data_IF_254325602815
#
_entry.id   IF_254325602815
#
_cell.length_a   1.000
_cell.length_b   1.000
_cell.length_c   1.000
_cell.angle_alpha   90.00
_cell.angle_beta   90.00
_cell.angle_gamma   90.00
#
_symmetry.space_group_name_H-M   'P 1'
#
loop_
_entity.id
_entity.type
_entity.pdbx_description
1 polymer ?
#
# COMPACT_ATOMS: atom_id res chain seq x y z
N UNK A 1 -4.98 15.80 -20.54
CA UNK A 1 -4.96 14.68 -19.53
C UNK A 1 -3.21 13.51 -20.39
N UNK A 2 -2.29 14.38 -19.51
CA UNK A 2 -1.04 14.31 -19.99
C UNK A 2 -0.91 12.38 -20.08
N UNK A 3 -0.42 12.04 -21.08
CA UNK A 3 -0.19 10.37 -21.58
C UNK A 3 1.36 10.22 -20.74
N UNK A 4 1.47 10.30 -19.39
CA UNK A 4 2.98 9.89 -19.20
C UNK A 4 3.59 8.91 -20.53
N UNK A 5 4.81 8.80 -20.89
CA UNK A 5 5.28 7.59 -21.38
C UNK A 5 5.27 6.34 -20.88
N UNK A 6 5.88 5.05 -21.27
CA UNK A 6 5.58 3.86 -20.42
C UNK A 6 6.86 4.17 -19.67
N UNK A 7 7.92 4.43 -20.38
CA UNK A 7 9.01 4.85 -19.77
C UNK A 7 9.10 5.44 -18.19
N UNK A 8 8.13 6.24 -17.77
CA UNK A 8 8.11 7.48 -17.06
C UNK A 8 7.25 6.60 -15.82
N UNK A 9 6.39 5.63 -16.21
CA UNK A 9 5.13 4.53 -15.64
C UNK A 9 6.29 3.43 -14.66
N UNK A 10 7.15 3.00 -15.95
CA UNK A 10 8.15 2.03 -14.85
C UNK A 10 9.23 2.39 -13.99
N UNK A 11 9.57 3.61 -14.36
CA UNK A 11 10.73 4.16 -13.50
C UNK A 11 9.81 4.56 -12.43
N UNK A 12 8.66 4.97 -12.33
CA UNK A 12 7.26 5.82 -11.17
C UNK A 12 7.40 4.47 -10.41
N UNK A 13 6.66 3.29 -10.83
CA UNK A 13 6.48 1.86 -10.42
C UNK A 13 8.02 1.06 -9.53
N UNK A 14 9.32 1.28 -10.02
CA UNK A 14 10.15 1.16 -9.62
C UNK A 14 10.72 1.48 -8.10
N UNK A 15 9.90 3.02 -8.13
CA UNK A 15 10.22 3.41 -6.57
C UNK A 15 9.22 3.97 -5.51
N UNK A 16 7.78 4.14 -6.44
CA UNK A 16 6.48 4.50 -5.52
C UNK A 16 5.95 3.27 -4.43
N UNK A 17 6.80 2.15 -4.73
CA UNK A 17 6.08 1.10 -4.28
C UNK A 17 6.73 0.60 -3.18
N UNK A 18 8.00 1.05 -3.55
CA UNK A 18 9.43 0.46 -2.05
C UNK A 18 8.79 0.00 -0.76
N UNK A 19 7.92 1.12 -0.80
CA UNK A 19 7.42 0.82 0.86
C UNK A 19 6.69 -0.43 1.37
N UNK A 20 5.87 -1.25 0.20
CA UNK A 20 5.57 -2.58 -0.22
C UNK A 20 5.50 -3.49 -0.23
N UNK A 21 6.92 -3.65 -1.16
CA UNK A 21 7.47 -4.57 -2.08
C UNK A 21 8.86 -5.25 -1.28
N UNK A 22 10.19 -5.78 -1.49
CA UNK A 22 11.06 -5.66 -0.91
C UNK A 22 12.05 -4.19 -1.75
N UNK A 23 12.57 -3.19 -1.05
CA UNK A 23 13.05 -2.40 -1.29
C UNK A 23 14.41 -2.90 -2.88
N UNK A 24 14.37 -2.05 -3.77
CA UNK A 24 15.37 -1.80 -4.87
C UNK A 24 15.30 -3.13 -5.64
N UNK A 25 14.24 -4.25 -5.57
CA UNK A 25 14.26 -5.31 -5.82
C UNK A 25 12.95 -5.34 -7.63
N UNK A 26 12.65 -4.25 -7.50
CA UNK A 26 11.83 -3.91 -8.90
C UNK A 26 12.40 -3.13 -9.62
N UNK A 27 12.98 -4.21 -11.06
CA UNK A 27 13.72 -4.11 -12.21
C UNK A 27 13.44 -4.08 -13.50
N UNK A 28 13.38 -3.20 -14.51
CA UNK A 28 12.54 -2.93 -15.84
C UNK A 28 13.72 -4.20 -16.36
N UNK A 29 12.93 -5.01 -17.21
CA UNK A 29 14.13 -5.78 -18.15
C UNK A 29 13.12 -6.26 -19.79
N UNK A 30 12.58 -5.75 -20.06
CA UNK A 30 12.00 -5.56 -21.28
C UNK A 30 11.51 -3.99 -21.38
N UNK A 31 11.66 -3.49 -22.34
CA UNK A 31 10.36 -2.33 -22.95
C UNK A 31 10.65 -1.72 -23.58
N UNK A 32 9.09 -1.89 -24.64
CA UNK A 32 8.43 -2.30 -26.01
C UNK A 32 7.93 -0.79 -26.35
N UNK A 33 8.00 0.06 -26.98
CA UNK A 33 7.81 1.40 -26.99
C UNK A 33 6.94 0.88 -27.89
N UNK A 34 6.79 0.06 -29.19
CA UNK A 34 6.40 -0.38 -30.19
C UNK A 34 4.78 -0.23 -30.22
N UNK A 35 5.08 -1.65 -28.73
CA UNK A 35 3.75 -2.47 -28.38
C UNK A 35 3.31 -1.75 -27.18
N UNK A 36 3.84 -0.58 -26.76
CA UNK A 36 3.21 -0.24 -25.29
C UNK A 36 3.64 -1.78 -24.35
N UNK A 37 3.99 -2.58 -24.38
CA UNK A 37 4.44 -3.37 -23.66
C UNK A 37 6.07 -3.00 -22.27
N UNK A 38 5.83 -3.14 -20.88
CA UNK A 38 6.98 -3.30 -20.41
C UNK A 38 6.89 -5.02 -19.74
N UNK A 39 8.21 -4.83 -19.13
CA UNK A 39 7.95 -6.17 -18.19
C UNK A 39 8.86 -5.91 -17.41
N UNK A 40 8.43 -5.89 -15.95
CA UNK A 40 9.34 -5.78 -14.40
C UNK A 40 9.55 -6.97 -13.65
N UNK A 41 10.43 -7.06 -12.82
CA UNK A 41 10.75 -8.12 -12.19
C UNK A 41 10.45 -7.67 -10.85
N UNK A 42 9.79 -7.96 -9.93
CA UNK A 42 9.89 -7.21 -8.40
C UNK A 42 9.82 -8.46 -7.33
N UNK A 43 10.48 -8.30 -5.76
CA UNK A 43 10.32 -9.50 -5.04
C UNK A 43 9.02 -8.88 -3.98
N UNK A 44 8.10 -9.74 -3.62
CA UNK A 44 7.15 -9.14 -2.70
C UNK A 44 7.36 -9.67 -1.20
N UNK A 45 6.95 -8.94 -0.68
CA UNK A 45 7.68 -9.20 1.14
C UNK A 45 7.05 -10.93 1.49
N UNK A 46 6.78 -11.62 0.77
CA UNK A 46 6.34 -12.66 1.09
C UNK A 46 7.83 -13.47 1.10
N UNK A 47 9.21 -12.98 -0.02
CA UNK A 47 9.91 -13.65 -1.00
C UNK A 47 9.09 -14.00 -1.99
N UNK A 48 8.80 -13.60 -2.54
CA UNK A 48 7.83 -14.29 -3.49
C UNK A 48 8.16 -13.37 -4.76
N UNK A 49 8.96 -13.95 -5.80
CA UNK A 49 9.16 -13.30 -7.19
C UNK A 49 8.32 -13.35 -8.17
N UNK A 50 7.99 -11.91 -9.00
CA UNK A 50 6.92 -12.09 -9.47
C UNK A 50 7.27 -11.12 -10.89
N UNK A 51 6.59 -11.75 -12.27
CA UNK A 51 6.92 -11.14 -12.95
C UNK A 51 5.79 -10.81 -14.02
N UNK A 52 6.22 -8.81 -14.06
CA UNK A 52 4.78 -8.74 -14.61
C UNK A 52 4.56 -7.97 -16.09
N UNK A 53 3.50 -8.08 -16.59
CA UNK A 53 3.77 -7.20 -17.97
C UNK A 53 3.06 -5.44 -17.53
N UNK A 54 3.32 -4.60 -18.09
CA UNK A 54 2.97 -3.17 -18.18
C UNK A 54 2.41 -3.12 -19.43
N UNK A 55 0.74 -2.64 -19.56
CA UNK A 55 0.22 -2.35 -21.05
C UNK A 55 -0.94 -1.20 -20.26
N UNK A 56 -0.91 -0.76 -21.89
CA UNK A 56 -2.11 0.06 -22.09
C UNK A 56 -3.60 0.02 -21.46
N UNK A 57 -3.58 -1.54 -21.28
CA UNK A 57 -4.92 -2.31 -20.68
C UNK A 57 -4.69 -2.38 -18.91
N UNK A 58 -3.62 -1.83 -18.21
CA UNK A 58 -2.98 -2.53 -16.95
C UNK A 58 -2.33 -3.19 -16.74
N UNK A 59 -2.27 -3.91 -15.74
CA UNK A 59 -0.91 -4.69 -15.23
C UNK A 59 -1.47 -6.34 -14.97
N UNK A 60 -0.19 -7.42 -15.75
CA UNK A 60 -1.01 -8.70 -15.61
C UNK A 60 0.32 -9.40 -15.30
N UNK A 61 0.03 -10.34 -14.27
CA UNK A 61 1.45 -11.25 -13.36
C UNK A 61 1.44 -12.35 -15.21
N UNK A 62 2.58 -12.30 -15.46
CA UNK A 62 3.17 -13.11 -16.18
C UNK A 62 3.70 -14.46 -15.13
N UNK A 63 4.53 -14.77 -14.40
CA UNK A 63 5.03 -15.35 -13.78
C UNK A 63 5.57 -15.38 -12.04
N UNK A 64 5.46 -16.14 -11.60
CA UNK A 64 6.05 -16.09 -10.37
C UNK A 64 6.35 -17.67 -9.40
N UNK A 65 7.42 -17.34 -8.25
CA UNK A 65 8.61 -18.29 -7.81
C UNK A 65 8.78 -17.61 -6.47
N UNK A 66 8.57 -19.17 -5.41
CA UNK A 66 8.92 -18.67 -4.09
C UNK A 66 10.49 -18.62 -3.90
N UNK A 67 10.57 -17.96 -3.42
CA UNK A 67 12.39 -17.43 -3.14
C UNK A 67 12.80 -18.24 -2.15
N UNK A 68 11.44 -18.49 -1.07
CA UNK A 68 11.77 -19.35 0.35
C UNK A 68 11.12 -20.28 0.43
N UNK A 69 10.94 -21.27 0.95
CA UNK A 69 10.41 -22.76 1.43
C UNK A 69 9.22 -22.96 2.83
N UNK A 70 9.28 -21.17 3.21
CA UNK A 70 8.38 -21.32 3.93
C UNK A 70 6.88 -21.19 4.00
N UNK A 71 6.39 -21.26 4.63
CA UNK A 71 4.85 -21.09 4.77
C UNK A 71 3.88 -20.24 3.85
N UNK A 72 4.46 -19.39 4.40
CA UNK A 72 3.73 -17.49 3.97
C UNK A 72 4.31 -17.78 2.57
N UNK A 73 5.77 -17.50 1.93
CA UNK A 73 6.23 -17.66 0.51
C UNK A 73 5.15 -18.72 -0.46
N UNK A 74 4.98 -20.02 0.05
CA UNK A 74 4.01 -21.05 -0.90
C UNK A 74 2.60 -20.45 -0.83
N UNK A 75 2.08 -19.97 0.31
CA UNK A 75 0.56 -20.11 0.24
C UNK A 75 0.62 -18.38 -0.30
N UNK A 76 1.28 -17.55 -0.42
CA UNK A 76 1.28 -16.72 -1.32
C UNK A 76 1.54 -16.58 -3.02
N UNK A 77 2.41 -17.35 -3.15
CA UNK A 77 2.85 -18.16 -4.79
C UNK A 77 2.02 -18.63 -4.97
N UNK A 78 0.64 -19.76 -4.20
CA UNK A 78 -0.10 -20.21 -4.55
C UNK A 78 -1.69 -19.27 -5.24
N UNK A 79 -1.61 -18.26 -4.46
CA UNK A 79 -2.41 -17.07 -4.91
C UNK A 79 -2.36 -16.27 -5.92
N UNK A 80 -0.64 -15.74 -5.85
CA UNK A 80 -0.72 -15.36 -7.64
C UNK A 80 -0.55 -15.88 -8.40
N UNK A 81 -0.57 -17.54 -8.73
CA UNK A 81 -1.08 -18.65 -9.29
C UNK A 81 -2.59 -18.47 -9.76
N UNK A 82 -2.96 -18.12 -8.68
CA UNK A 82 -4.53 -18.14 -9.44
C UNK A 82 -5.35 -16.66 -10.08
N UNK A 83 -3.93 -15.74 -9.97
CA UNK A 83 -4.30 -14.73 -10.46
C UNK A 83 -3.35 -14.39 -11.51
N UNK A 84 -2.52 -15.17 -12.06
CA UNK A 84 -1.86 -15.02 -13.80
C UNK A 84 -2.62 -15.03 -14.52
N UNK A 85 -2.15 -14.31 -15.62
CA UNK A 85 -2.98 -13.91 -16.84
C UNK A 85 -4.22 -12.80 -16.52
N UNK A 86 -4.72 -12.57 -15.08
CA UNK A 86 -5.78 -11.71 -14.81
C UNK A 86 -5.33 -10.34 -15.07
N UNK A 87 -5.74 -9.63 -15.84
CA UNK A 87 -5.47 -7.92 -15.73
C UNK A 87 -5.62 -7.26 -14.28
N UNK A 88 -5.05 -6.29 -13.94
CA UNK A 88 -5.71 -5.16 -13.45
C UNK A 88 -5.47 -3.90 -13.65
N UNK A 89 -6.46 -2.91 -12.96
CA UNK A 89 -6.33 -1.53 -13.26
C UNK A 89 -5.29 -0.67 -13.01
N UNK A 90 -4.90 -1.06 -11.76
CA UNK A 90 -3.73 -0.15 -10.89
C UNK A 90 -3.04 -1.37 -10.20
N UNK A 91 -1.43 -0.48 -10.31
CA UNK A 91 -0.47 -1.66 -9.63
C UNK A 91 -0.60 -1.90 -8.10
N UNK A 92 -1.55 -0.96 -7.55
CA UNK A 92 -1.77 -1.31 -6.06
C UNK A 92 -2.97 -1.96 -5.89
N UNK A 93 -4.27 -2.33 -6.56
CA UNK A 93 -4.70 -3.29 -6.87
C UNK A 93 -4.54 -4.47 -6.92
N UNK A 94 -3.30 -4.60 -7.92
CA UNK A 94 -2.33 -6.00 -8.04
C UNK A 94 -2.27 -6.25 -6.75
N UNK A 95 -1.01 -5.44 -6.13
CA UNK A 95 -0.39 -5.60 -5.09
C UNK A 95 -1.19 -6.38 -3.43
N UNK A 96 -2.54 -5.56 -3.64
CA UNK A 96 -3.43 -5.65 -2.45
C UNK A 96 -4.21 -6.91 -2.52
N UNK A 97 -4.54 -7.23 -3.95
CA UNK A 97 -4.80 -8.58 -4.12
C UNK A 97 -3.12 -9.96 -3.76
N UNK A 98 -2.17 -9.87 -4.33
CA UNK A 98 -0.85 -10.65 -4.47
C UNK A 98 -1.03 -10.28 -2.82
N UNK A 99 -0.10 -9.34 -2.51
CA UNK A 99 0.59 -9.51 -0.96
C UNK A 99 -0.20 -9.04 -0.12
N UNK A 100 -0.71 -9.82 0.99
CA UNK A 100 -1.09 -9.78 2.07
C UNK A 100 -0.27 -8.80 3.04
N UNK A 101 1.15 -8.58 2.77
CA UNK A 101 1.97 -7.95 3.82
C UNK A 101 2.23 -6.51 3.14
N UNK A 102 1.96 -6.46 1.86
CA UNK A 102 1.64 -5.26 0.76
C UNK A 102 0.74 -4.47 1.75
N UNK A 103 -0.91 -5.31 1.78
CA UNK A 103 -2.39 -4.97 1.71
C UNK A 103 -2.08 -4.01 3.40
N UNK A 104 -1.14 -4.39 4.54
CA UNK A 104 -0.87 -4.53 5.79
C UNK A 104 -0.65 -2.90 5.79
N UNK A 105 1.46 -3.17 4.60
CA UNK A 105 1.90 -1.55 5.22
C UNK A 105 0.78 -0.73 4.54
N UNK A 106 0.31 -0.91 3.69
CA UNK A 106 -0.89 -0.15 2.88
C UNK A 106 -1.58 0.63 4.05
N UNK A 107 -2.25 -0.25 4.84
CA UNK A 107 -3.11 0.23 5.74
C UNK A 107 -2.18 0.96 6.84
N UNK A 108 -0.98 0.83 7.21
CA UNK A 108 -0.26 1.63 8.38
C UNK A 108 -0.08 2.94 7.46
N UNK A 109 0.35 2.64 6.71
CA UNK A 109 1.01 3.95 6.09
C UNK A 109 -0.14 5.19 6.01
N UNK A 110 -1.24 4.33 5.20
CA UNK A 110 -2.89 5.32 5.03
C UNK A 110 -3.22 6.02 6.64
N UNK A 111 -2.76 4.72 7.62
CA UNK A 111 -3.55 5.56 9.48
C UNK A 111 -2.65 6.79 9.77
N UNK A 112 -1.13 6.32 9.44
CA UNK A 112 0.05 7.10 9.82
C UNK A 112 -0.50 8.62 9.18
N UNK A 113 -0.52 8.73 7.88
CA UNK A 113 -1.20 9.90 7.23
C UNK A 113 -2.40 10.56 7.93
N UNK A 114 -3.23 9.70 8.06
CA UNK A 114 -4.56 10.81 8.66
C UNK A 114 -4.28 10.92 9.82
N UNK A 115 -3.38 10.33 10.83
CA UNK A 115 -3.15 10.50 11.68
C UNK A 115 -2.25 12.16 12.48
N UNK A 116 -1.08 12.29 11.20
CA UNK A 116 -0.22 13.33 11.02
C UNK A 116 -1.55 14.33 10.68
N UNK A 117 -2.18 14.57 9.56
CA UNK A 117 -3.01 15.51 9.25
C UNK A 117 -3.74 15.80 10.35
N UNK A 118 -4.35 15.14 11.06
CA UNK A 118 -5.53 15.15 12.75
C UNK A 118 -4.28 15.91 13.65
N UNK A 119 -3.07 15.47 13.73
CA UNK A 119 -2.26 16.45 14.66
C UNK A 119 -1.60 17.79 13.89
N UNK A 120 -1.82 18.14 12.81
CA UNK A 120 -1.41 19.34 12.11
C UNK A 120 -2.53 19.96 12.25
N UNK A 121 -4.00 19.68 12.04
CA UNK A 121 -5.03 20.25 12.42
C UNK A 121 -5.03 21.15 13.67
N UNK A 122 -4.74 20.17 14.95
CA UNK A 122 -4.60 20.92 16.27
C UNK A 122 -3.44 21.82 16.43
N UNK A 123 -2.26 21.53 16.30
CA UNK A 123 -1.41 22.64 16.05
C UNK A 123 -1.63 24.26 15.27
N UNK A 124 -2.41 24.36 13.87
CA UNK A 124 -2.70 25.62 13.68
C UNK A 124 -3.95 26.07 14.25
N UNK A 125 -4.93 25.27 15.30
CA UNK A 125 -6.05 25.89 16.00
C UNK A 125 -4.70 26.43 17.10
N UNK A 126 -4.20 26.31 17.77
CA UNK A 126 -3.57 26.50 19.09
C UNK A 126 -2.26 27.82 18.50
N UNK A 127 -2.07 28.09 17.21
CA UNK A 127 -1.16 29.64 16.90
C UNK A 127 -2.05 30.54 16.57
N UNK A 128 -3.33 29.98 16.16
CA UNK A 128 -4.49 31.25 15.86
C UNK A 128 -4.87 31.64 17.00
N UNK A 129 -5.26 31.04 18.08
CA UNK A 129 -5.36 31.51 19.62
C UNK A 129 -4.11 32.30 20.42
N UNK A 130 -3.30 31.93 20.23
CA UNK A 130 -1.78 33.08 20.81
C UNK A 130 -1.73 34.11 19.54
N UNK A 131 -2.42 34.39 18.67
CA UNK A 131 -1.93 35.67 17.93
C UNK A 131 -3.37 36.26 18.46
N UNK A 132 -4.55 36.14 18.63
CA UNK A 132 -5.77 36.78 19.19
C UNK A 132 -5.35 37.31 20.36
N UNK A 133 -4.49 36.83 21.18
CA UNK A 133 -4.34 37.66 22.72
C UNK A 133 -3.36 38.66 22.55
N UNK A 134 -2.25 38.35 21.69
CA UNK A 134 -1.28 39.48 21.81
C UNK A 134 -1.83 40.63 21.16
N UNK A 135 -3.04 40.97 20.55
CA UNK A 135 -3.48 42.06 19.85
C UNK A 135 -4.52 42.67 20.82
N UNK A 136 -4.54 42.47 22.29
CA UNK A 136 -5.41 43.85 23.08
C UNK A 136 -4.85 44.96 23.19
N UNK A 137 -5.11 45.94 22.30
CA UNK A 137 -4.47 47.62 22.09
C UNK A 137 -4.54 47.51 23.35
N UNK A 138 -3.40 48.45 24.36
CA UNK A 138 -3.03 49.39 25.01
C UNK A 138 -3.88 50.95 24.90
N UNK A 139 -5.21 50.59 24.69
CA UNK A 139 -6.19 51.74 24.72
C UNK A 139 -6.18 52.65 26.22
N UNK A 140 -4.90 53.07 26.29
CA UNK A 140 -4.81 54.34 27.44
C UNK A 140 -4.90 55.59 27.25
N UNK A 141 -6.67 55.75 27.29
CA UNK A 141 -6.61 57.50 27.15
C UNK A 141 -6.26 58.40 26.42
N UNK A 142 -7.36 58.82 25.48
CA UNK A 142 -6.94 60.56 24.79
C UNK A 142 -8.26 60.89 25.08
N UNK A 143 -8.97 61.85 25.62
CA UNK A 143 -9.76 62.65 25.66
C UNK A 143 -11.00 63.41 24.54
N UNK A 144 -12.35 63.59 24.23
CA UNK A 144 -12.81 64.32 23.39
C UNK A 144 -12.81 65.36 22.65
N UNK A 145 -13.56 65.71 21.32
CA UNK A 145 -14.38 66.09 21.08
C UNK A 145 -14.79 65.84 19.58
N UNK A 146 -15.67 66.31 19.51
CA UNK A 146 -16.04 67.10 17.56
C UNK A 146 -16.52 66.63 16.81
N UNK A 147 -17.83 66.90 16.74
CA UNK A 147 -19.12 66.53 15.72
C UNK A 147 -18.65 67.22 13.84
N UNK A 148 -18.80 66.12 13.25
CA UNK A 148 -19.85 66.67 11.86
C UNK A 148 -20.01 64.99 11.07
N UNK A 149 -21.08 65.57 10.18
CA UNK A 149 -21.31 64.16 8.97
C UNK A 149 -20.57 64.43 7.40
N UNK A 150 -20.97 63.43 7.38
CA UNK A 150 -21.27 63.79 5.74
C UNK A 150 -21.34 62.21 4.64
N UNK A 151 -22.32 61.84 4.00
CA UNK A 151 -22.88 61.18 3.45
C UNK A 151 -21.86 60.32 2.50
N UNK A 152 -21.83 58.48 1.98
CA UNK A 152 -22.77 58.51 0.31
C UNK A 152 -22.06 57.01 0.67
N UNK A 153 -23.57 56.31 0.16
CA UNK A 153 -24.27 56.04 -0.81
C UNK A 153 -23.49 54.78 -2.02
N UNK A 154 -24.30 53.49 -1.57
CA UNK A 154 -24.67 52.43 -3.04
C UNK A 154 -23.21 51.44 -2.56
N UNK A 155 -23.90 50.04 -2.38
CA UNK A 155 -23.96 48.90 -3.03
C UNK A 155 -24.88 48.01 -2.56
N UNK A 156 -25.88 46.97 -3.50
CA UNK A 156 -26.50 45.86 -3.37
C UNK A 156 -25.33 44.72 -3.88
N UNK A 157 -25.55 44.21 -2.94
CA UNK A 157 -24.74 42.32 -3.39
C UNK A 157 -25.26 41.33 -2.49
N UNK A 158 -25.31 40.12 -2.79
CA UNK A 158 -26.53 39.16 -2.71
C UNK A 158 -26.39 38.66 -0.90
N UNK A 159 -27.59 37.75 -0.91
CA UNK A 159 -27.99 36.77 0.24
C UNK A 159 -27.60 35.57 0.46
N UNK A 160 -26.74 34.93 0.74
CA UNK A 160 -26.03 34.12 1.28
C UNK A 160 -26.69 33.17 2.50
N UNK A 161 -27.68 32.07 1.93
CA UNK A 161 -28.16 31.34 3.09
C UNK A 161 -27.52 30.38 4.05
N UNK A 162 -27.36 30.76 4.96
CA UNK A 162 -27.45 29.81 5.91
C UNK A 162 -26.63 28.40 6.03
N UNK A 163 -25.61 27.96 7.13
CA UNK A 163 -25.27 26.65 7.23
C UNK A 163 -25.64 26.08 7.55
N UNK A 164 -25.93 24.09 7.83
CA UNK A 164 -26.49 23.21 8.17
C UNK A 164 -25.57 22.17 8.53
N UNK A 165 -25.64 22.31 9.96
CA UNK A 165 -24.50 21.42 10.61
C UNK A 165 -24.60 20.13 11.08
N UNK A 166 -24.94 18.94 10.49
CA UNK A 166 -24.98 17.82 11.19
C UNK A 166 -23.86 17.05 12.35
N UNK A 167 -24.15 18.16 13.33
CA UNK A 167 -23.36 16.49 14.44
C UNK A 167 -24.00 15.21 14.28
N UNK A 168 -22.72 15.00 13.35
CA UNK A 168 -22.66 12.74 13.86
C UNK A 168 -21.89 12.21 14.69
N UNK A 169 -22.82 11.94 16.00
CA UNK A 169 -22.34 11.08 16.92
C UNK A 169 -22.38 10.38 16.41
N UNK A 170 -20.61 9.07 16.40
CA UNK A 170 -20.25 7.77 16.12
C UNK A 170 -20.22 7.38 17.60
N UNK A 171 -20.77 6.18 17.88
CA UNK A 171 -20.02 5.71 19.32
C UNK A 171 -19.01 4.74 19.05
N UNK A 172 -18.22 4.38 19.94
CA UNK A 172 -17.38 3.91 19.87
C UNK A 172 -17.30 2.59 19.67
N UNK A 173 -16.77 1.62 18.87
CA UNK A 173 -17.13 0.36 18.95
C UNK A 173 -16.10 -0.52 19.96
N UNK A 174 -16.78 -1.22 21.32
CA UNK A 174 -16.47 -2.31 21.97
C UNK A 174 -15.58 -3.31 21.22
N UNK A 175 -14.24 -3.50 21.00
CA UNK A 175 -13.29 -4.70 20.11
C UNK A 175 -13.53 -5.55 21.33
N UNK A 176 -14.21 -6.82 21.51
CA UNK A 176 -14.20 -7.85 22.20
C UNK A 176 -12.74 -8.76 22.20
N UNK A 177 -12.19 -8.42 22.60
CA UNK A 177 -11.24 -9.53 22.45
C UNK A 177 -11.16 -11.12 23.14
N UNK A 178 -11.69 -11.83 22.84
CA UNK A 178 -11.60 -13.04 23.30
C UNK A 178 -10.23 -13.78 22.93
N UNK A 179 -9.73 -14.20 23.65
CA UNK A 179 -8.44 -14.61 23.80
C UNK A 179 -9.10 -16.17 23.99
N UNK A 180 -8.69 -17.33 23.11
CA UNK A 180 -8.54 -18.46 22.95
C UNK A 180 -7.96 -19.25 22.99
N UNK A 181 -6.91 -19.22 23.76
CA UNK A 181 -5.20 -20.36 23.27
C UNK A 181 -5.52 -21.16 23.84
N UNK A 182 -5.98 -22.76 22.61
CA UNK A 182 -5.96 -24.09 23.24
C UNK A 182 -5.37 -24.54 22.52
N UNK A 183 -3.72 -24.55 22.57
CA UNK A 183 -2.31 -25.51 22.51
C UNK A 183 -2.54 -26.87 23.32
N UNK A 184 -2.63 -28.02 22.44
CA UNK A 184 -2.60 -29.13 23.14
C UNK A 184 -1.19 -29.66 23.08
N UNK A 185 -0.52 -29.88 24.39
CA UNK A 185 0.84 -29.86 24.62
C UNK A 185 0.90 -31.74 24.20
N UNK A 186 1.52 -32.21 23.13
CA UNK A 186 2.30 -33.52 22.72
C UNK A 186 3.52 -33.62 23.12
N UNK A 187 3.68 -34.50 23.86
CA UNK A 187 4.90 -35.42 24.93
C UNK A 187 5.78 -35.57 23.68
N UNK A 188 7.02 -34.74 23.71
CA UNK A 188 8.28 -35.65 23.12
C UNK A 188 8.96 -37.20 24.08
N UNK A 189 8.26 -38.63 23.19
CA UNK A 189 8.76 -39.70 23.00
C UNK A 189 9.93 -39.58 22.47
N UNK A 190 11.33 -39.61 22.98
CA UNK A 190 12.46 -40.29 22.84
C UNK A 190 12.39 -41.83 21.81
N UNK A 191 13.39 -41.64 21.06
CA UNK A 191 13.50 -43.23 20.45
C UNK A 191 14.93 -42.67 19.73
N UNK A 192 15.77 -43.49 20.45
CA UNK A 192 17.04 -43.71 19.98
C UNK A 192 17.18 -44.69 18.45
N UNK A 193 18.14 -44.46 18.17
CA UNK A 193 19.46 -45.61 16.93
C UNK A 193 18.56 -46.02 16.13
N UNK A 194 19.04 -45.89 15.02
CA UNK A 194 20.01 -46.63 13.86
C UNK A 194 20.44 -46.02 12.77
N UNK A 195 22.15 -46.07 12.58
CA UNK A 195 22.48 -45.67 11.51
C UNK A 195 22.10 -47.22 10.59
N UNK A 196 21.88 -47.24 9.53
CA UNK A 196 22.14 -48.35 7.97
C UNK A 196 22.47 -48.02 6.90
N UNK A 197 23.64 -47.27 6.66
CA UNK A 197 23.96 -47.11 5.05
C UNK A 197 23.81 -48.22 4.67
N UNK A 198 22.65 -47.35 3.28
CA UNK A 198 22.76 -48.35 2.12
C UNK A 198 23.03 -46.99 0.93
N UNK A 199 24.17 -47.52 0.27
CA UNK A 199 24.54 -46.92 -1.03
C UNK A 199 23.56 -47.63 -2.06
N UNK A 200 22.88 -46.86 -2.30
CA UNK A 200 22.20 -46.98 -3.40
C UNK A 200 22.90 -46.43 -5.15
N UNK A 201 23.77 -47.21 -5.66
CA UNK A 201 24.17 -46.86 -7.09
C UNK A 201 23.22 -46.19 -7.78
N UNK A 202 22.65 -45.47 -8.05
CA UNK A 202 21.70 -44.93 -9.11
C UNK A 202 22.48 -44.41 -10.25
N UNK A 203 21.64 -44.92 -11.51
CA UNK A 203 22.74 -45.05 -12.79
C UNK A 203 21.67 -44.08 -13.29
N UNK A 204 22.63 -43.09 -13.39
CA UNK A 204 22.24 -41.81 -14.43
C UNK A 204 21.53 -42.02 -15.67
N UNK A 205 20.47 -42.36 -15.74
CA UNK A 205 19.76 -42.45 -17.23
C UNK A 205 18.94 -41.22 -17.75
N UNK A 206 19.95 -40.06 -18.24
CA UNK A 206 19.35 -38.78 -18.89
C UNK A 206 18.15 -38.92 -19.00
N UNK A 207 16.81 -38.36 -18.55
CA UNK A 207 15.77 -38.51 -18.90
C UNK A 207 15.81 -36.79 -19.92
N UNK A 208 15.22 -37.29 -20.86
CA UNK A 208 15.01 -35.74 -21.80
C UNK A 208 14.61 -34.47 -21.34
N UNK A 209 14.83 -33.76 -21.76
CA UNK A 209 14.71 -32.09 -20.53
C UNK A 209 12.79 -31.63 -21.54
N UNK A 210 12.82 -32.91 -22.98
CA UNK A 210 11.13 -32.56 -23.33
C UNK A 210 10.33 -33.02 -22.46
N UNK A 211 10.35 -33.84 -21.25
CA UNK A 211 8.51 -34.02 -20.50
C UNK A 211 8.68 -33.39 -19.16
N UNK A 212 9.51 -32.23 -19.02
CA UNK A 212 9.20 -31.23 -17.45
C UNK A 212 8.49 -30.47 -18.53
N UNK A 213 8.70 -29.82 -19.61
CA UNK A 213 7.56 -28.85 -20.43
C UNK A 213 5.83 -29.29 -20.65
N UNK A 214 5.58 -30.66 -20.45
CA UNK A 214 4.32 -30.85 -20.83
C UNK A 214 3.26 -30.91 -19.59
N UNK A 215 4.16 -30.54 -17.82
CA UNK A 215 3.36 -31.12 -16.95
C UNK A 215 3.25 -29.28 -16.42
N UNK A 216 3.25 -28.38 -16.87
CA UNK A 216 2.99 -26.83 -17.06
C UNK A 216 1.69 -26.20 -17.25
N UNK A 217 1.27 -27.28 -18.44
CA UNK A 217 0.61 -26.94 -20.14
C UNK A 217 -0.85 -27.45 -19.38
N UNK A 218 -1.06 -28.01 -18.12
CA UNK A 218 -2.67 -28.84 -17.93
C UNK A 218 -3.10 -27.67 -16.73
#
# INVERSE_FOLDING_TARGET
MRQSSLSAELEAITHEYDYGIVPGSATVFVQDEENNLGRLEMTLLESVLIIVDVTDQGFAVMSCAPLTSSSLAIATAQNVQAHVTKNFESMESLLITLSPLFCQRFQDTLFSKLQGVQNEQQQQEQQQQQQQQAQEPSSSLSTANTVTPEQTLSSVGPATDNPHNPQHIFPPASISSQTTSNIPSHDPTDQLLNPSTTTTHTDHQLIPEEELLKQWLQ
#
